data_IF_483550607662
#
_entry.id   IF_483550607662
#
_cell.length_a   1.000
_cell.length_b   1.000
_cell.length_c   1.000
_cell.angle_alpha   90.00
_cell.angle_beta   90.00
_cell.angle_gamma   90.00
#
_symmetry.space_group_name_H-M   'P 1'
#
loop_
_entity.id
_entity.type
_entity.pdbx_description
1 polymer ?
#
# COMPACT_ATOMS: atom_id res chain seq x y z
N UNK A 1 1.57 -16.91 0.74
CA UNK A 1 0.87 -15.35 1.08
C UNK A 1 0.07 -15.33 0.14
N UNK A 2 -0.98 -14.88 0.66
CA UNK A 2 -2.19 -14.79 -0.23
C UNK A 2 -2.60 -13.94 -1.03
N UNK A 3 -3.59 -13.65 -1.57
CA UNK A 3 -3.04 -12.16 -3.25
C UNK A 3 -4.43 -12.18 -3.00
N UNK A 4 -5.00 -10.83 -2.61
CA UNK A 4 -6.28 -9.80 -2.88
C UNK A 4 -6.57 -9.59 -4.03
N UNK A 5 -7.63 -10.77 -4.69
CA UNK A 5 -8.00 -10.46 -6.27
C UNK A 5 -9.11 -9.50 -6.78
N UNK A 6 -10.04 -8.91 -5.39
CA UNK A 6 -11.12 -8.58 -6.06
C UNK A 6 -10.92 -7.07 -6.68
N UNK A 7 -11.19 -6.49 -7.79
CA UNK A 7 -11.46 -5.40 -8.59
C UNK A 7 -12.25 -4.22 -7.71
N UNK A 8 -10.80 -2.92 -7.37
CA UNK A 8 -11.44 -2.15 -6.47
C UNK A 8 -11.64 -0.98 -7.71
N UNK A 9 -12.49 -0.02 -7.77
CA UNK A 9 -12.65 1.10 -8.22
C UNK A 9 -11.53 1.82 -8.67
N UNK A 10 -11.44 2.77 -9.96
CA UNK A 10 -10.16 3.65 -10.30
C UNK A 10 -10.29 4.98 -9.56
N UNK A 11 -11.45 5.70 -8.91
CA UNK A 11 -11.17 6.56 -8.52
C UNK A 11 -10.68 6.41 -6.78
N UNK A 12 -9.37 5.65 -6.05
CA UNK A 12 -9.23 5.37 -5.11
C UNK A 12 -8.17 6.46 -4.96
N UNK A 13 -8.12 6.64 -3.35
CA UNK A 13 -7.21 7.71 -3.18
C UNK A 13 -5.75 6.80 -2.79
N UNK A 14 -4.64 7.71 -3.19
CA UNK A 14 -3.23 6.97 -2.57
C UNK A 14 -2.99 8.18 -1.89
N UNK A 15 -2.55 8.09 -0.75
CA UNK A 15 -1.88 8.64 0.47
C UNK A 15 -0.24 8.04 0.11
N UNK A 16 0.89 8.98 0.17
CA UNK A 16 1.86 8.30 0.19
C UNK A 16 3.28 10.19 0.78
N UNK A 17 3.85 9.77 1.94
CA UNK A 17 5.27 10.16 1.82
C UNK A 17 6.26 9.77 2.04
N UNK A 18 6.94 9.53 1.29
CA UNK A 18 8.60 9.28 1.07
C UNK A 18 9.39 10.12 1.91
N UNK A 19 10.17 9.46 2.77
CA UNK A 19 11.55 9.29 3.78
C UNK A 19 12.22 9.85 3.32
N UNK A 20 13.39 11.15 3.15
CA UNK A 20 14.55 11.09 2.78
C UNK A 20 15.61 11.33 3.95
N UNK A 21 16.84 10.71 4.34
CA UNK A 21 17.18 11.21 4.78
C UNK A 21 18.34 12.24 3.71
N UNK A 22 18.79 13.27 4.52
CA UNK A 22 20.02 14.30 4.47
C UNK A 22 20.82 14.11 4.94
N UNK A 23 22.49 14.20 4.35
CA UNK A 23 23.27 14.41 4.96
C UNK A 23 24.22 16.35 4.00
N UNK A 24 24.85 16.61 5.49
CA UNK A 24 25.25 18.04 4.95
C UNK A 24 26.51 17.96 4.84
N UNK A 25 27.36 18.61 4.13
CA UNK A 25 28.96 17.89 4.02
C UNK A 25 29.77 19.58 4.41
N UNK A 26 29.32 20.79 4.73
CA UNK A 26 29.75 22.09 4.72
C UNK A 26 30.11 22.99 3.61
N UNK A 27 30.33 22.36 3.19
CA UNK A 27 30.94 22.74 1.64
C UNK A 27 30.01 22.92 0.84
N UNK A 28 29.02 23.11 1.27
CA UNK A 28 27.48 22.96 -0.11
C UNK A 28 26.81 22.03 -0.62
N UNK A 29 27.66 20.74 -0.61
CA UNK A 29 27.24 19.37 -1.07
C UNK A 29 26.24 18.71 0.02
N UNK A 30 25.26 18.75 -0.60
CA UNK A 30 24.37 17.38 0.03
C UNK A 30 24.25 15.57 -0.31
N UNK A 31 24.21 15.02 0.59
CA UNK A 31 23.81 13.56 -0.01
C UNK A 31 22.53 13.06 0.34
N UNK A 32 22.00 12.58 -0.36
CA UNK A 32 20.21 12.48 0.05
C UNK A 32 20.04 10.92 -0.29
N UNK A 33 19.52 9.91 0.71
CA UNK A 33 19.46 8.38 0.66
C UNK A 33 17.86 8.20 1.17
N UNK A 34 17.23 7.59 0.66
CA UNK A 34 16.05 6.91 1.52
C UNK A 34 16.50 6.49 2.85
N UNK A 35 14.95 6.94 3.90
CA UNK A 35 15.11 6.84 5.27
C UNK A 35 14.94 5.31 5.36
N UNK A 36 15.12 4.31 4.61
CA UNK A 36 14.72 2.71 4.97
C UNK A 36 14.65 1.81 4.06
N UNK A 37 14.49 0.56 3.77
CA UNK A 37 14.06 0.21 2.76
C UNK A 37 12.26 0.28 2.68
N UNK A 38 11.79 1.07 3.47
CA UNK A 38 9.92 1.17 3.39
C UNK A 38 9.73 2.30 3.52
N UNK A 39 10.54 3.36 2.22
CA UNK A 39 11.00 4.82 3.25
C UNK A 39 9.81 5.49 2.03
N UNK A 40 9.05 4.73 1.11
CA UNK A 40 7.47 5.49 0.47
C UNK A 40 6.86 4.67 0.63
N UNK A 41 5.90 4.52 2.01
CA UNK A 41 4.95 3.45 2.71
C UNK A 41 3.52 4.19 1.64
N UNK A 42 2.86 3.44 1.02
CA UNK A 42 1.92 3.93 0.45
C UNK A 42 0.22 3.23 0.76
N UNK A 43 -0.83 4.06 1.03
CA UNK A 43 -1.95 3.89 2.13
C UNK A 43 -2.60 4.32 0.93
N UNK A 44 -3.73 2.86 0.72
CA UNK A 44 -4.85 3.00 -0.75
C UNK A 44 -6.00 3.42 0.08
N UNK A 45 -7.11 3.86 0.02
CA UNK A 45 -8.58 3.59 0.23
C UNK A 45 -9.35 3.67 -1.09
N UNK A 46 -9.59 2.21 -0.69
CA UNK A 46 -10.28 1.77 -1.65
C UNK A 46 -11.88 1.14 -1.61
N UNK A 47 -12.31 1.71 -2.76
CA UNK A 47 -13.90 1.47 -3.02
C UNK A 47 -14.08 0.11 -3.63
N UNK A 48 -14.76 -0.76 -3.17
CA UNK A 48 -15.28 -2.29 -4.03
C UNK A 48 -16.44 -2.36 -4.61
N UNK A 49 -16.97 -2.79 -5.40
CA UNK A 49 -18.12 -3.20 -5.98
C UNK A 49 -18.30 -4.77 -6.55
N UNK A 50 -18.91 -5.78 -5.74
CA UNK A 50 -18.42 -6.87 -5.67
C UNK A 50 -20.09 -7.77 -5.67
N UNK A 51 -20.78 -8.66 -5.83
CA UNK A 51 -21.77 -9.40 -5.83
C UNK A 51 -21.75 -9.96 -4.46
N UNK A 52 -23.56 -10.02 -3.94
CA UNK A 52 -22.98 -11.07 -2.46
C UNK A 52 -22.24 -11.95 -2.10
N UNK A 53 -21.97 -12.81 -2.54
CA UNK A 53 -21.16 -14.11 -2.76
C UNK A 53 -19.93 -13.24 -2.44
N UNK A 54 -19.69 -13.04 -3.42
CA UNK A 54 -17.93 -12.70 -3.72
C UNK A 54 -17.93 -11.32 -1.90
N UNK A 55 -18.52 -10.67 -1.68
CA UNK A 55 -18.51 -9.93 -0.39
C UNK A 55 -18.28 -10.67 0.65
N UNK A 56 -18.99 -12.12 1.03
CA UNK A 56 -18.99 -13.22 1.68
C UNK A 56 -17.21 -13.88 1.74
N UNK A 57 -17.08 -13.90 0.66
CA UNK A 57 -15.44 -14.32 0.43
C UNK A 57 -14.67 -13.07 0.61
N UNK A 58 -14.57 -12.17 0.35
CA UNK A 58 -13.86 -11.01 1.03
C UNK A 58 -13.81 -10.64 1.99
N UNK A 59 -15.19 -10.67 3.04
CA UNK A 59 -14.58 -10.43 4.71
C UNK A 59 -14.20 -11.71 5.00
N UNK A 60 -14.50 -13.17 4.59
CA UNK A 60 -13.58 -14.16 4.91
C UNK A 60 -12.07 -14.00 5.04
N UNK A 61 -11.65 -13.42 3.79
CA UNK A 61 -10.14 -13.17 3.55
C UNK A 61 -9.46 -12.54 4.17
N UNK A 62 -10.24 -11.27 4.52
CA UNK A 62 -9.79 -9.99 5.47
C UNK A 62 -9.95 -10.54 7.06
N UNK A 63 -11.09 -11.58 7.24
CA UNK A 63 -11.14 -12.00 9.01
C UNK A 63 -9.86 -12.79 8.99
N UNK A 64 -9.57 -13.93 8.17
CA UNK A 64 -8.42 -15.17 8.19
C UNK A 64 -6.87 -14.31 8.16
N UNK A 65 -6.70 -13.00 7.39
CA UNK A 65 -5.40 -11.88 7.93
C UNK A 65 -5.81 -11.07 8.89
N UNK A 66 -6.89 -11.04 9.49
CA UNK A 66 -7.05 -10.29 11.08
C UNK A 66 -6.09 -8.84 10.86
N UNK A 67 -6.13 -7.79 10.42
CA UNK A 67 -5.11 -6.42 10.16
C UNK A 67 -3.80 -6.77 10.50
N UNK A 68 -3.54 -8.19 11.16
CA UNK A 68 -1.76 -8.08 11.35
C UNK A 68 -0.80 -8.78 10.03
N UNK A 69 -1.82 -9.98 9.64
CA UNK A 69 -1.09 -10.50 8.77
C UNK A 69 -1.51 -10.46 7.13
N UNK A 70 0.02 -10.16 6.41
CA UNK A 70 -0.18 -9.28 5.81
C UNK A 70 -0.51 -10.38 4.30
N UNK A 71 -0.37 -9.74 3.03
CA UNK A 71 -1.15 -10.27 1.61
C UNK A 71 -0.79 -9.66 0.74
N UNK A 72 -0.57 -10.58 -0.07
CA UNK A 72 -0.03 -9.50 -1.72
C UNK A 72 -1.28 -8.76 -2.31
N UNK A 73 -1.15 -7.48 -2.97
CA UNK A 73 -2.28 -6.94 -3.69
C UNK A 73 -1.20 -6.40 -4.94
N UNK A 74 -2.00 -6.08 -6.35
CA UNK A 74 -1.55 -5.44 -7.09
C UNK A 74 -2.40 -4.11 -7.46
N UNK A 75 -1.77 -2.78 -6.77
CA UNK A 75 -3.32 -2.06 -7.51
C UNK A 75 -3.55 -1.62 -8.98
N UNK A 76 -4.44 -1.59 -9.17
CA UNK A 76 -4.78 -1.17 -10.78
C UNK A 76 -4.07 -0.28 -11.86
N UNK A 77 -3.20 0.42 -10.94
CA UNK A 77 -2.30 1.79 -11.50
C UNK A 77 -0.82 1.37 -11.79
N UNK A 78 -0.83 0.00 -11.39
CA UNK A 78 0.73 -0.61 -11.02
C UNK A 78 1.55 -1.24 -11.97
#
# INVERSE_FOLDING_TARGET
MKTFRWKVKPDMEVNSQPSVREVRFGDGYSQRMAAGLNADLKTYRVTLSVTREEARHLEAFLAEHGGWKAFLWTPPYA
#
